data_IF_596120889932
#
_entry.id   IF_596120889932
#
_cell.length_a   1.000
_cell.length_b   1.000
_cell.length_c   1.000
_cell.angle_alpha   90.00
_cell.angle_beta   90.00
_cell.angle_gamma   90.00
#
_symmetry.space_group_name_H-M   'P 1'
#
loop_
_entity.id
_entity.type
_entity.pdbx_description
1 polymer ?
#
# COMPACT_ATOMS: atom_id res chain seq x y z
N UNK A 1 6.42 7.30 1.37
CA UNK A 1 5.26 7.22 2.80
C UNK A 1 4.70 6.28 3.23
N UNK A 2 4.91 4.48 2.41
CA UNK A 2 5.21 3.32 3.22
C UNK A 2 6.31 3.82 4.21
N UNK A 3 7.61 3.48 3.58
CA UNK A 3 9.08 3.99 4.46
C UNK A 3 8.82 4.63 5.17
N UNK A 4 8.28 5.76 5.36
CA UNK A 4 7.83 6.81 6.49
C UNK A 4 7.42 6.14 7.71
N UNK A 5 6.55 5.49 7.30
CA UNK A 5 5.52 4.62 8.52
C UNK A 5 6.56 3.61 9.13
N UNK A 6 7.33 3.01 8.25
CA UNK A 6 8.17 1.69 8.73
C UNK A 6 9.44 2.54 9.48
N UNK A 7 9.65 3.43 9.19
CA UNK A 7 10.84 4.06 9.75
C UNK A 7 10.26 4.67 11.21
N UNK A 8 9.56 4.80 11.24
CA UNK A 8 8.68 5.75 12.99
C UNK A 8 8.63 7.13 12.58
N UNK A 9 9.19 7.71 11.16
CA UNK A 9 9.07 8.84 10.70
C UNK A 9 7.92 9.42 10.51
N UNK A 10 6.90 8.70 10.65
CA UNK A 10 5.06 9.05 10.76
C UNK A 10 4.55 8.08 11.52
N UNK A 11 3.52 8.19 12.20
CA UNK A 11 2.53 7.19 12.41
C UNK A 11 1.21 6.81 11.58
N UNK A 12 1.21 7.93 10.63
CA UNK A 12 0.19 7.58 9.27
C UNK A 12 0.60 8.13 8.55
N UNK A 13 -0.34 7.35 6.93
CA UNK A 13 -0.29 8.33 6.02
C UNK A 13 -1.01 7.63 5.33
N UNK A 14 -1.69 8.78 4.00
CA UNK A 14 -2.69 8.17 3.11
C UNK A 14 -2.13 8.12 2.01
N UNK A 15 -3.03 7.41 1.00
CA UNK A 15 -2.75 7.58 -0.62
C UNK A 15 -4.11 7.28 -1.22
N UNK A 16 -4.81 8.07 -2.09
CA UNK A 16 -5.69 7.91 -3.05
C UNK A 16 -5.07 7.81 -3.93
N UNK A 17 -5.40 6.79 -4.65
CA UNK A 17 -5.62 6.77 -6.54
C UNK A 17 -6.79 6.30 -6.69
N UNK A 18 -6.76 6.33 -8.18
CA UNK A 18 -8.35 6.43 -8.91
C UNK A 18 -9.18 4.93 -8.40
N UNK A 19 -8.34 3.90 -8.40
CA UNK A 19 -9.66 2.74 -7.96
C UNK A 19 -9.10 2.35 -6.48
N UNK A 20 -8.45 2.80 -5.56
CA UNK A 20 -7.78 2.54 -4.19
C UNK A 20 -7.72 3.60 -3.50
N UNK A 21 -7.86 3.50 -2.01
CA UNK A 21 -7.67 4.46 -0.80
C UNK A 21 -6.53 3.24 0.09
N UNK A 22 -5.30 4.17 0.17
CA UNK A 22 -4.49 3.25 0.98
C UNK A 22 -4.47 4.09 2.80
N UNK A 23 -4.54 3.27 3.27
CA UNK A 23 -4.83 3.78 5.42
C UNK A 23 -2.94 3.19 5.58
N UNK A 24 -2.16 3.82 5.76
CA UNK A 24 -1.24 2.86 5.84
C UNK A 24 -0.88 3.54 7.54
N UNK A 25 -0.78 2.68 8.55
CA UNK A 25 0.15 2.12 9.70
C UNK A 25 1.18 1.29 9.86
N UNK A 26 1.97 1.04 11.02
CA UNK A 26 3.35 0.59 11.29
C UNK A 26 2.88 -0.72 11.06
N UNK A 27 2.11 -1.51 11.71
CA UNK A 27 1.53 -3.06 11.07
C UNK A 27 0.62 -3.53 10.58
N UNK A 28 -0.37 -2.50 9.76
CA UNK A 28 -1.70 -3.09 8.59
C UNK A 28 -1.36 -1.64 8.12
N UNK A 29 -1.67 -1.85 6.87
CA UNK A 29 -2.75 -1.37 6.10
C UNK A 29 -4.18 -1.16 5.48
N UNK A 30 -5.07 -0.90 5.78
CA UNK A 30 -5.71 -0.51 5.14
C UNK A 30 -5.95 -0.29 3.66
N UNK A 31 -6.71 -1.16 2.67
CA UNK A 31 -7.03 -0.87 1.31
C UNK A 31 -8.36 -0.75 1.12
N UNK A 32 -9.28 0.32 0.67
CA UNK A 32 -10.32 0.78 0.39
C UNK A 32 -10.56 0.68 -1.08
N UNK A 33 -11.61 -0.13 -1.90
CA UNK A 33 -11.98 0.38 -2.74
C UNK A 33 -12.60 1.64 -3.22
N UNK A 34 -12.56 2.53 -4.10
CA UNK A 34 -13.22 3.58 -4.01
C UNK A 34 -14.12 3.48 -4.68
N UNK A 35 -14.75 2.48 -5.43
CA UNK A 35 -16.00 2.27 -6.40
C UNK A 35 -16.67 1.25 -6.09
N UNK A 36 -16.34 0.52 -4.89
CA UNK A 36 -17.52 -0.30 -4.11
C UNK A 36 -18.73 0.16 -3.56
N UNK A 37 -19.99 0.00 -3.83
CA UNK A 37 -20.86 0.11 -2.96
C UNK A 37 -21.67 -0.67 -1.95
N UNK A 38 -20.38 -1.84 -1.41
CA UNK A 38 -19.80 -2.54 -0.35
C UNK A 38 -18.45 -2.34 0.29
N UNK A 39 -18.81 -1.98 1.54
CA UNK A 39 -17.10 -1.76 1.99
C UNK A 39 -16.38 -2.40 2.05
N UNK A 40 -15.71 -2.98 0.98
CA UNK A 40 -15.13 -3.94 0.68
C UNK A 40 -13.51 -3.50 1.31
N UNK A 41 -12.99 -4.14 2.04
CA UNK A 41 -11.99 -3.55 2.81
C UNK A 41 -10.99 -4.62 2.53
N UNK A 42 -9.82 -4.51 2.03
CA UNK A 42 -8.56 -5.42 2.42
C UNK A 42 -7.00 -4.99 3.51
N UNK A 43 -7.31 -5.79 4.62
CA UNK A 43 -6.27 -5.80 5.56
C UNK A 43 -5.33 -6.49 4.68
N UNK A 44 -3.88 -5.57 4.78
CA UNK A 44 -2.67 -6.86 4.98
C UNK A 44 -1.77 -6.16 5.31
N UNK A 45 -0.26 -6.61 5.95
CA UNK A 45 0.74 -6.30 7.08
C UNK A 45 0.99 -5.04 6.45
N UNK A 46 1.91 -4.21 6.55
CA UNK A 46 2.05 -2.89 5.75
C UNK A 46 3.59 -3.46 5.54
N UNK A 47 4.35 -4.78 6.04
CA UNK A 47 5.13 -4.89 5.44
C UNK A 47 5.35 -5.90 4.49
N UNK A 48 4.51 -6.55 4.32
CA UNK A 48 3.59 -7.70 3.09
C UNK A 48 2.94 -6.77 1.71
N UNK A 49 2.78 -5.78 2.36
CA UNK A 49 2.78 -4.77 1.27
C UNK A 49 3.68 -4.11 0.50
N UNK A 50 4.94 -4.09 1.15
CA UNK A 50 6.27 -3.54 0.60
C UNK A 50 6.74 -4.70 -0.43
N UNK A 51 6.81 -6.18 0.40
CA UNK A 51 7.83 -6.96 -0.55
C UNK A 51 6.67 -7.06 -2.09
N UNK A 52 5.25 -6.81 -1.72
CA UNK A 52 4.36 -6.90 -2.91
C UNK A 52 5.07 -5.84 -4.28
N UNK A 53 5.05 -4.77 -3.32
CA UNK A 53 5.59 -3.53 -4.40
C UNK A 53 7.02 -3.82 -5.38
N UNK A 54 7.44 -4.11 -4.52
CA UNK A 54 9.22 -4.43 -4.61
C UNK A 54 9.36 -5.48 -5.45
N UNK A 55 8.53 -6.49 -5.78
CA UNK A 55 8.47 -7.54 -6.56
C UNK A 55 7.68 -7.17 -7.80
N UNK A 56 6.77 -6.39 -7.48
CA UNK A 56 6.17 -6.05 -8.85
C UNK A 56 7.43 -4.79 -9.93
N UNK A 57 7.93 -4.31 -9.28
CA UNK A 57 8.80 -3.02 -9.21
C UNK A 57 9.73 -3.72 -10.03
N UNK A 58 10.43 -4.46 -9.21
CA UNK A 58 11.55 -6.04 -9.95
C UNK A 58 11.44 -6.82 -11.09
N UNK A 59 10.31 -6.70 -11.06
CA UNK A 59 9.50 -7.66 -12.35
C UNK A 59 9.38 -6.25 -13.88
N UNK A 60 9.02 -5.19 -13.70
CA UNK A 60 8.56 -4.24 -14.66
C UNK A 60 10.34 -3.17 -14.82
N UNK A 61 11.20 -3.54 -14.14
CA UNK A 61 12.91 -3.12 -14.02
C UNK A 61 12.96 -4.02 -15.05
N UNK A 62 12.75 -5.22 -15.05
CA UNK A 62 13.28 -6.54 -15.82
C UNK A 62 13.00 -6.22 -17.09
N UNK A 63 11.86 -6.17 -17.78
CA UNK A 63 11.42 -5.97 -19.04
C UNK A 63 11.52 -4.53 -19.74
N UNK A 64 11.95 -3.76 -18.78
CA UNK A 64 12.72 -2.44 -19.55
C UNK A 64 14.14 -1.99 -19.67
N UNK A 65 14.76 -3.50 -19.12
CA UNK A 65 15.85 -3.88 -19.79
C UNK A 65 16.44 -3.94 -21.59
#
# INVERSE_FOLDING_TARGET
MLYRVLNDESIYEECTGNNCTLEIKKDFTNITDNYSDEDDECIIETKELVKIIELWTTKINSINK
#
